data_IF_888006133733
#
_entry.id   IF_888006133733
#
_cell.length_a   1.000
_cell.length_b   1.000
_cell.length_c   1.000
_cell.angle_alpha   90.00
_cell.angle_beta   90.00
_cell.angle_gamma   90.00
#
_symmetry.space_group_name_H-M   'P 1'
#
loop_
_entity.id
_entity.type
_entity.pdbx_description
1 polymer ?
#
# COMPACT_ATOMS: atom_id res chain seq x y z
N UNK A 1 15.02 16.06 -16.61
CA UNK A 1 14.89 15.81 -15.25
C UNK A 1 14.49 13.87 -15.64
N UNK A 2 14.47 12.96 -15.18
CA UNK A 2 13.82 11.68 -15.13
C UNK A 2 12.86 11.66 -14.87
N UNK A 3 12.02 10.54 -15.16
CA UNK A 3 10.41 10.61 -14.43
C UNK A 3 10.12 10.12 -13.58
N UNK A 4 8.98 10.55 -12.90
CA UNK A 4 9.35 9.86 -11.57
C UNK A 4 8.59 8.60 -10.97
N UNK A 5 8.72 7.82 -10.78
CA UNK A 5 8.80 6.80 -9.75
C UNK A 5 7.26 6.32 -9.77
N UNK A 6 6.91 5.28 -9.59
CA UNK A 6 5.62 4.89 -9.02
C UNK A 6 5.77 5.01 -8.07
N UNK A 7 4.25 5.96 -7.06
CA UNK A 7 3.73 6.09 -5.82
C UNK A 7 3.85 5.15 -5.27
N UNK A 8 4.35 5.45 -3.84
CA UNK A 8 4.86 4.30 -2.94
C UNK A 8 3.12 3.55 -2.19
N UNK A 9 1.98 4.30 -2.40
CA UNK A 9 1.06 4.03 -2.23
C UNK A 9 0.17 4.16 -2.91
N UNK A 10 -1.01 3.46 -3.28
CA UNK A 10 -2.20 3.65 -3.97
C UNK A 10 -3.51 4.35 -3.69
N UNK A 11 -3.28 4.35 -2.40
CA UNK A 11 -4.43 5.14 -1.68
C UNK A 11 -3.78 5.73 -0.66
N UNK A 12 -4.38 6.69 0.29
CA UNK A 12 -4.23 7.53 1.58
C UNK A 12 -3.01 8.14 2.03
N UNK A 13 -2.41 8.35 0.62
CA UNK A 13 -1.47 9.45 0.71
C UNK A 13 0.01 8.28 0.62
N UNK A 14 1.02 8.97 -0.65
CA UNK A 14 2.10 7.67 -0.53
C UNK A 14 3.09 9.41 -1.44
N UNK A 15 4.81 8.67 -1.56
CA UNK A 15 5.53 10.16 -2.38
C UNK A 15 5.96 8.99 -3.47
N UNK A 16 6.57 10.04 -4.29
CA UNK A 16 6.78 9.83 -5.66
C UNK A 16 8.04 10.37 -5.69
N UNK A 17 9.42 9.82 -6.46
CA UNK A 17 10.51 10.48 -6.62
C UNK A 17 10.84 10.59 -7.57
N UNK A 18 12.09 11.12 -8.13
CA UNK A 18 12.65 11.69 -9.63
C UNK A 18 13.80 12.12 -9.43
N UNK A 19 14.72 11.85 -10.12
CA UNK A 19 16.09 11.94 -10.08
C UNK A 19 16.08 12.93 -10.85
N UNK A 20 17.51 13.98 -10.77
CA UNK A 20 17.48 14.97 -11.74
C UNK A 20 18.24 14.13 -13.25
N UNK A 21 18.16 14.62 -13.88
CA UNK A 21 19.14 14.03 -15.35
C UNK A 21 20.13 15.22 -15.76
N UNK A 22 21.04 15.74 -16.17
CA UNK A 22 22.29 15.97 -16.09
C UNK A 22 22.05 16.01 -17.56
N UNK A 23 21.73 16.97 -18.24
CA UNK A 23 22.28 17.55 -19.38
C UNK A 23 23.42 18.51 -20.04
N UNK A 24 24.03 18.26 -21.69
CA UNK A 24 24.68 18.70 -21.81
C UNK A 24 24.88 20.43 -22.17
N UNK A 25 24.86 21.38 -21.69
CA UNK A 25 24.30 22.44 -22.27
C UNK A 25 25.29 23.26 -23.18
N UNK A 26 24.89 22.37 -24.63
CA UNK A 26 25.57 23.53 -25.69
C UNK A 26 25.24 25.01 -26.19
N UNK A 27 25.81 25.97 -25.40
CA UNK A 27 25.92 27.32 -25.31
C UNK A 27 27.22 27.80 -26.02
N UNK A 28 27.06 27.53 -27.42
CA UNK A 28 28.38 27.88 -28.50
C UNK A 28 28.67 27.34 -29.69
N UNK A 29 28.27 26.11 -29.60
CA UNK A 29 28.67 25.64 -30.69
C UNK A 29 27.59 24.91 -31.90
N UNK A 30 27.76 25.36 -33.02
CA UNK A 30 26.49 24.94 -34.05
C UNK A 30 25.35 23.17 -33.48
N UNK A 31 24.53 23.56 -33.60
CA UNK A 31 23.77 22.40 -33.15
C UNK A 31 23.99 21.32 -34.19
N UNK A 32 24.73 20.68 -34.04
CA UNK A 32 24.74 18.95 -35.12
C UNK A 32 23.49 18.59 -34.06
N UNK A 33 22.10 18.75 -34.50
CA UNK A 33 21.09 18.02 -34.89
C UNK A 33 20.83 16.57 -35.20
N UNK A 34 22.05 15.90 -34.01
CA UNK A 34 21.89 14.65 -34.78
C UNK A 34 20.70 13.50 -33.90
N UNK A 35 19.31 14.26 -34.70
CA UNK A 35 18.23 13.59 -34.05
C UNK A 35 17.13 14.69 -32.88
N UNK A 36 18.13 15.35 -32.43
CA UNK A 36 17.18 16.49 -31.80
C UNK A 36 16.88 15.69 -30.57
N UNK A 37 17.67 14.95 -30.05
CA UNK A 37 17.61 14.74 -28.40
C UNK A 37 19.26 15.11 -27.99
N UNK A 38 18.98 16.04 -26.83
CA UNK A 38 19.84 16.59 -25.87
C UNK A 38 20.37 15.00 -25.31
N UNK A 39 22.09 15.44 -25.35
CA UNK A 39 22.52 14.81 -24.25
C UNK A 39 22.63 14.45 -23.41
N UNK A 40 21.92 13.40 -22.61
CA UNK A 40 22.38 13.08 -21.47
C UNK A 40 23.51 12.68 -20.83
N UNK A 41 24.30 13.50 -19.94
CA UNK A 41 25.44 13.38 -19.40
C UNK A 41 25.72 12.01 -17.52
N UNK A 42 27.14 11.94 -17.62
CA UNK A 42 27.25 11.48 -16.04
C UNK A 42 26.70 12.74 -14.96
N UNK A 43 26.31 12.31 -13.75
CA UNK A 43 25.90 13.04 -12.73
C UNK A 43 27.04 13.91 -12.30
N UNK A 44 28.47 13.34 -11.77
CA UNK A 44 29.46 14.62 -11.94
C UNK A 44 29.74 15.23 -12.89
N UNK A 45 29.43 15.43 -14.11
CA UNK A 45 29.51 16.76 -14.81
C UNK A 45 28.64 17.45 -14.51
N UNK A 46 27.54 17.37 -13.95
CA UNK A 46 26.80 18.63 -13.15
C UNK A 46 26.92 19.79 -12.43
N UNK A 47 27.09 20.56 -12.73
CA UNK A 47 27.29 21.20 -11.38
C UNK A 47 25.92 21.51 -10.20
N UNK A 48 26.40 21.27 -9.29
CA UNK A 48 25.17 20.86 -7.90
C UNK A 48 24.66 22.26 -8.02
N UNK A 49 24.53 23.24 -8.11
CA UNK A 49 23.50 24.21 -8.26
C UNK A 49 22.49 24.82 -8.59
N UNK A 50 22.32 24.10 -9.60
CA UNK A 50 21.38 24.05 -10.56
C UNK A 50 20.22 22.78 -10.12
N UNK A 51 20.29 22.27 -9.07
CA UNK A 51 19.66 20.85 -8.72
C UNK A 51 18.37 21.57 -8.45
N UNK A 52 17.07 21.01 -9.18
CA UNK A 52 15.54 21.08 -8.54
C UNK A 52 15.33 20.86 -7.14
N UNK A 53 15.03 21.62 -6.12
CA UNK A 53 14.89 21.26 -4.84
C UNK A 53 13.68 20.00 -4.23
N UNK A 54 12.71 19.74 -5.39
CA UNK A 54 11.92 18.93 -5.55
C UNK A 54 11.49 17.78 -6.22
N UNK A 55 12.45 16.53 -5.31
CA UNK A 55 12.71 15.61 -5.78
C UNK A 55 11.85 14.47 -5.36
N UNK A 56 11.02 14.78 -4.23
CA UNK A 56 9.97 13.67 -3.91
C UNK A 56 8.30 15.09 -4.26
N UNK A 57 7.15 13.96 -4.01
CA UNK A 57 6.26 14.32 -4.32
C UNK A 57 4.97 13.63 -3.79
N UNK A 58 3.86 14.69 -3.39
CA UNK A 58 3.25 13.54 -2.52
C UNK A 58 2.14 12.94 -3.65
N UNK A 59 1.60 11.78 -3.73
CA UNK A 59 0.74 11.10 -4.55
C UNK A 59 -0.27 10.50 -3.72
N UNK A 60 -1.78 10.03 -4.89
CA UNK A 60 -2.31 9.17 -4.50
C UNK A 60 -3.07 9.51 -2.78
N UNK A 61 -3.69 10.97 -2.35
CA UNK A 61 -4.23 11.23 -1.23
C UNK A 61 -5.37 10.75 -0.92
N UNK A 62 -6.46 10.49 -1.85
CA UNK A 62 -7.32 9.83 -2.02
C UNK A 62 -7.40 9.06 -0.85
N UNK A 63 -8.69 8.68 0.00
CA UNK A 63 -8.82 7.73 0.92
C UNK A 63 -9.15 6.32 0.75
N UNK A 64 -8.23 5.43 1.46
CA UNK A 64 -8.21 3.95 1.12
C UNK A 64 -9.86 3.60 0.79
N UNK A 65 -10.21 2.51 0.06
CA UNK A 65 -11.68 1.94 0.64
C UNK A 65 -11.46 1.12 1.37
N UNK A 66 -12.72 1.24 2.23
CA UNK A 66 -13.29 0.22 3.31
C UNK A 66 -12.59 -1.45 3.24
N UNK A 67 -12.36 -1.62 4.07
CA UNK A 67 -12.09 -3.31 4.23
C UNK A 67 -12.44 -3.87 5.70
N UNK A 68 -12.74 -5.25 5.34
CA UNK A 68 -13.03 -6.30 6.61
C UNK A 68 -11.72 -6.29 7.14
N UNK A 69 -11.65 -5.74 8.65
CA UNK A 69 -10.53 -6.17 9.54
C UNK A 69 -10.73 -7.18 10.20
N UNK A 70 -9.77 -8.20 10.38
CA UNK A 70 -9.94 -9.55 10.89
C UNK A 70 -9.04 -9.74 12.13
N UNK A 71 -9.51 -10.05 13.28
CA UNK A 71 -9.01 -10.01 14.79
C UNK A 71 -8.80 -11.74 14.82
N UNK A 72 -7.83 -12.04 15.67
CA UNK A 72 -7.57 -13.63 15.83
C UNK A 72 -8.15 -13.86 16.52
N UNK A 73 -8.63 -15.48 16.31
CA UNK A 73 -9.40 -16.49 16.35
C UNK A 73 -9.13 -16.41 18.61
N UNK A 74 -10.59 -16.46 18.94
CA UNK A 74 -10.54 -16.65 20.10
C UNK A 74 -10.31 -18.44 20.59
N UNK A 75 -10.15 -18.51 21.85
CA UNK A 75 -9.62 -19.48 22.52
C UNK A 75 -11.07 -20.57 22.15
N UNK A 76 -11.18 -21.28 22.29
CA UNK A 76 -12.53 -22.51 22.47
C UNK A 76 -12.98 -22.57 23.83
N UNK A 77 -14.43 -21.76 23.91
CA UNK A 77 -14.86 -21.92 25.38
C UNK A 77 -15.41 -22.72 25.68
N UNK A 78 -14.48 -23.85 25.68
CA UNK A 78 -14.98 -25.10 26.13
C UNK A 78 -13.90 -26.30 26.12
N UNK A 79 -13.13 -26.62 27.40
CA UNK A 79 -12.26 -27.68 27.07
C UNK A 79 -12.12 -29.41 26.92
N UNK A 80 -13.19 -29.82 26.98
CA UNK A 80 -13.80 -30.64 26.66
C UNK A 80 -15.76 -30.73 26.06
N UNK A 81 -15.88 -31.86 25.50
CA UNK A 81 -17.00 -31.74 24.63
C UNK A 81 -18.05 -33.78 24.40
N UNK A 82 -18.93 -33.37 24.51
CA UNK A 82 -19.27 -34.66 24.28
C UNK A 82 -19.52 -35.58 22.99
N UNK A 83 -19.64 -36.52 23.25
CA UNK A 83 -19.56 -37.11 21.91
C UNK A 83 -20.47 -36.91 21.19
N UNK A 84 -19.81 -36.29 19.35
CA UNK A 84 -21.03 -35.19 18.39
C UNK A 84 -21.24 -34.02 18.86
N UNK A 85 -20.48 -33.51 20.14
CA UNK A 85 -20.31 -32.08 19.86
C UNK A 85 -19.17 -31.21 18.88
N UNK A 86 -19.38 -30.14 18.40
CA UNK A 86 -17.76 -29.51 18.16
C UNK A 86 -18.54 -27.98 18.24
N UNK A 87 -17.86 -27.70 19.43
CA UNK A 87 -18.17 -26.23 19.74
C UNK A 87 -17.26 -25.45 18.81
N UNK A 88 -17.91 -24.17 18.93
CA UNK A 88 -17.19 -23.31 18.06
C UNK A 88 -16.53 -22.21 19.04
N UNK A 89 -15.29 -21.61 17.86
CA UNK A 89 -14.57 -20.23 18.45
C UNK A 89 -15.36 -19.69 17.70
N UNK A 90 -14.93 -18.25 18.54
CA UNK A 90 -15.28 -16.73 17.45
C UNK A 90 -13.69 -15.95 17.37
N UNK A 91 -13.98 -15.29 16.10
CA UNK A 91 -13.27 -13.88 16.57
C UNK A 91 -13.76 -12.55 15.84
N UNK A 92 -13.28 -11.51 15.87
CA UNK A 92 -13.89 -9.85 15.51
C UNK A 92 -13.35 -9.90 14.51
N UNK A 93 -14.66 -9.61 13.22
CA UNK A 93 -14.72 -9.25 12.38
C UNK A 93 -15.69 -7.98 12.24
N UNK A 94 -14.66 -6.86 11.29
CA UNK A 94 -15.08 -5.54 11.73
C UNK A 94 -15.23 -4.79 10.40
N UNK A 95 -15.48 -3.69 9.79
CA UNK A 95 -15.91 -2.99 8.83
C UNK A 95 -14.72 -1.64 8.88
N UNK A 96 -13.68 -1.72 8.52
CA UNK A 96 -12.71 -0.27 8.95
C UNK A 96 -12.77 0.36 7.69
N UNK A 97 -12.47 1.74 8.03
CA UNK A 97 -11.65 2.22 6.93
C UNK A 97 -10.27 2.55 6.70
N UNK A 98 -9.56 3.21 5.54
CA UNK A 98 -8.17 3.82 5.19
C UNK A 98 -7.57 3.59 6.95
N UNK A 99 -7.76 4.14 7.94
CA UNK A 99 -7.51 4.73 9.01
C UNK A 99 -7.41 3.52 10.08
N UNK A 100 -8.20 2.54 9.78
CA UNK A 100 -8.43 1.57 10.69
C UNK A 100 -9.35 1.95 11.74
N UNK A 101 -10.21 2.51 11.15
CA UNK A 101 -11.77 3.07 12.20
C UNK A 101 -12.88 2.11 12.08
N UNK A 102 -13.91 1.72 13.00
CA UNK A 102 -14.32 1.07 12.87
C UNK A 102 -16.10 1.74 12.16
N UNK A 103 -16.13 1.03 11.10
CA UNK A 103 -17.35 1.69 10.75
C UNK A 103 -18.47 0.73 10.65
N UNK A 104 -19.79 0.91 10.14
CA UNK A 104 -20.73 -0.16 9.98
C UNK A 104 -20.82 -0.85 8.81
N UNK A 105 -21.27 -2.40 9.18
CA UNK A 105 -20.52 -3.07 8.10
C UNK A 105 -21.36 -2.73 6.83
N UNK A 106 -22.44 -2.09 6.73
CA UNK A 106 -22.95 -1.97 5.25
C UNK A 106 -22.14 -1.10 4.52
N UNK A 107 -20.84 -0.45 5.01
CA UNK A 107 -19.86 0.10 4.33
C UNK A 107 -18.81 -0.61 3.55
N UNK A 108 -18.92 -2.03 4.31
CA UNK A 108 -18.23 -3.18 3.59
C UNK A 108 -18.77 -4.15 2.48
N UNK A 109 -17.74 -4.68 1.28
CA UNK A 109 -18.64 -5.81 1.08
C UNK A 109 -19.04 -6.90 1.60
N UNK A 110 -20.95 -7.16 1.74
CA UNK A 110 -20.99 -8.41 2.26
C UNK A 110 -20.82 -9.37 1.69
N UNK A 111 -20.22 -9.93 0.37
CA UNK A 111 -19.52 -11.05 -0.40
C UNK A 111 -18.65 -11.56 -0.02
N UNK A 112 -17.92 -10.21 0.41
CA UNK A 112 -16.33 -10.80 0.90
C UNK A 112 -16.09 -10.43 2.73
N UNK A 113 -17.49 -10.73 3.70
CA UNK A 113 -17.04 -10.72 4.70
C UNK A 113 -16.55 -12.09 5.08
N UNK A 114 -15.49 -12.10 5.88
CA UNK A 114 -14.73 -13.46 6.21
C UNK A 114 -15.46 -13.93 7.52
N UNK A 115 -16.15 -15.57 7.79
CA UNK A 115 -16.79 -15.68 8.65
C UNK A 115 -16.05 -15.80 10.22
N UNK A 116 -17.03 -15.30 10.98
CA UNK A 116 -16.89 -14.86 12.54
C UNK A 116 -16.54 -16.10 13.62
N UNK A 117 -16.98 -17.47 13.09
CA UNK A 117 -17.16 -18.81 13.66
C UNK A 117 -16.32 -19.76 12.82
N UNK A 118 -15.67 -20.63 13.62
CA UNK A 118 -15.00 -21.77 13.27
C UNK A 118 -15.26 -22.61 14.32
N UNK A 119 -14.82 -24.13 13.95
CA UNK A 119 -15.13 -25.32 14.57
C UNK A 119 -13.91 -25.25 15.36
N UNK A 120 -13.96 -25.33 16.43
CA UNK A 120 -12.55 -26.10 17.27
C UNK A 120 -11.98 -27.15 17.01
N UNK A 121 -11.03 -27.14 17.73
CA UNK A 121 -9.94 -28.26 17.30
C UNK A 121 -10.89 -29.60 17.85
N UNK A 122 -10.59 -30.88 17.57
CA UNK A 122 -11.22 -32.14 18.49
C UNK A 122 -10.96 -31.54 20.08
N UNK A 123 -11.89 -31.82 20.90
CA UNK A 123 -11.22 -31.88 22.53
C UNK A 123 -11.80 -33.07 22.73
N UNK A 124 -11.24 -33.52 24.04
CA UNK A 124 -11.27 -34.57 25.39
C UNK A 124 -13.11 -34.84 25.23
N UNK A 125 -13.54 -36.08 25.92
CA UNK A 125 -14.90 -36.19 25.69
C UNK A 125 -15.03 -35.89 27.74
N UNK A 126 -16.04 -35.26 27.60
CA UNK A 126 -16.27 -34.75 29.21
C UNK A 126 -17.00 -36.19 29.65
#
# INVERSE_FOLDING_TARGET
MGDWSQCSATCGGGVQDRKPLCQESTVGEVPSVVDGASRIVDELMCESSERPEEWAKTCNDDPCPTHWWVGPWQSCPVTCAKTNETPMKRRSVMCVDGQEMALPDRFCDKNAKPLEYSSCRILPEC
#
